data_IF_970982613829
#
_entry.id   IF_970982613829
#
_cell.length_a   1.000
_cell.length_b   1.000
_cell.length_c   1.000
_cell.angle_alpha   90.00
_cell.angle_beta   90.00
_cell.angle_gamma   90.00
#
_symmetry.space_group_name_H-M   'P 1'
#
loop_
_entity.id
_entity.type
_entity.pdbx_description
1 polymer ?
#
# COMPACT_ATOMS: atom_id res chain seq x y z
N UNK A 1 31.07 65.84 -9.19
CA UNK A 1 30.62 66.65 -10.08
C UNK A 1 29.23 65.89 -11.13
N UNK A 2 28.43 65.74 -10.50
CA UNK A 2 27.06 66.49 -11.09
C UNK A 2 26.61 66.32 -12.10
N UNK A 3 25.86 65.73 -12.58
CA UNK A 3 25.28 65.61 -14.03
C UNK A 3 24.63 66.57 -14.36
N UNK A 4 24.13 67.05 -15.63
CA UNK A 4 22.33 66.76 -15.72
C UNK A 4 22.11 65.72 -16.88
N UNK A 5 20.25 66.13 -16.89
CA UNK A 5 19.47 65.49 -17.81
C UNK A 5 18.84 65.42 -19.01
N UNK A 6 18.45 64.89 -19.82
CA UNK A 6 16.87 64.81 -20.58
C UNK A 6 17.43 64.79 -21.94
N UNK A 7 17.28 64.21 -22.51
CA UNK A 7 15.32 64.31 -24.15
C UNK A 7 15.61 64.71 -25.18
N UNK A 8 15.03 63.98 -26.33
CA UNK A 8 13.58 63.96 -26.91
C UNK A 8 13.65 62.91 -27.99
N UNK A 9 12.51 62.42 -28.80
CA UNK A 9 11.07 62.83 -28.51
C UNK A 9 10.22 61.56 -28.35
N UNK A 10 9.08 61.48 -28.35
CA UNK A 10 7.69 60.41 -28.14
C UNK A 10 7.54 60.71 -29.55
N UNK A 11 6.97 59.04 -30.28
CA UNK A 11 6.74 58.97 -31.23
C UNK A 11 5.63 57.74 -31.41
N UNK A 12 4.63 57.37 -30.94
CA UNK A 12 3.54 56.15 -31.41
C UNK A 12 4.51 54.86 -30.99
N UNK A 13 3.44 54.34 -30.37
CA UNK A 13 3.07 52.90 -30.19
C UNK A 13 2.62 51.99 -31.03
N UNK A 14 3.76 51.03 -31.64
CA UNK A 14 2.77 50.07 -32.54
C UNK A 14 1.74 49.34 -31.54
N UNK A 15 0.68 49.23 -32.14
CA UNK A 15 -0.70 49.09 -31.41
C UNK A 15 -0.39 47.42 -31.54
N UNK A 16 -0.07 46.97 -30.83
CA UNK A 16 -0.30 45.80 -30.42
C UNK A 16 -1.46 45.19 -30.11
N UNK A 17 -2.32 44.32 -31.48
CA UNK A 17 -3.60 44.07 -31.49
C UNK A 17 -4.02 43.01 -30.66
N UNK A 18 -4.70 43.39 -29.77
CA UNK A 18 -5.14 42.52 -28.57
C UNK A 18 -5.75 41.36 -29.68
N UNK A 19 -5.54 40.09 -29.72
CA UNK A 19 -6.03 39.20 -30.20
C UNK A 19 -6.05 38.13 -28.91
N UNK A 20 -6.93 38.69 -28.15
CA UNK A 20 -7.86 37.15 -27.51
C UNK A 20 -8.41 36.45 -28.31
N UNK A 21 -7.41 35.16 -28.18
CA UNK A 21 -7.96 33.87 -28.81
C UNK A 21 -8.90 33.44 -27.41
N UNK A 22 -9.87 33.20 -27.65
CA UNK A 22 -11.06 32.22 -26.51
C UNK A 22 -10.73 30.93 -27.00
N UNK A 23 -9.96 30.26 -25.82
CA UNK A 23 -10.10 29.33 -25.81
C UNK A 23 -8.91 29.20 -24.37
N UNK A 24 -9.63 29.34 -23.16
CA UNK A 24 -8.85 29.12 -22.32
C UNK A 24 -8.42 27.93 -22.30
N UNK A 25 -7.18 27.11 -22.75
CA UNK A 25 -7.11 25.78 -22.38
C UNK A 25 -6.61 25.30 -21.18
N UNK A 26 -7.08 25.30 -20.12
CA UNK A 26 -6.74 25.08 -18.89
C UNK A 26 -6.21 24.03 -19.23
N UNK A 27 -4.96 23.74 -19.37
CA UNK A 27 -4.41 22.05 -19.13
C UNK A 27 -4.50 21.90 -17.54
N UNK A 28 -5.91 20.73 -17.20
CA UNK A 28 -6.23 20.34 -16.31
C UNK A 28 -4.75 19.47 -15.67
N UNK A 29 -4.42 19.63 -15.07
CA UNK A 29 -3.02 19.07 -14.41
C UNK A 29 -4.10 17.97 -13.32
N UNK A 30 -3.86 16.97 -13.78
CA UNK A 30 -4.04 15.89 -12.95
C UNK A 30 -4.01 15.85 -11.44
N UNK A 31 -4.66 16.65 -11.19
CA UNK A 31 -4.54 16.34 -9.66
C UNK A 31 -4.93 15.60 -8.62
N UNK A 32 -5.03 14.12 -9.23
CA UNK A 32 -5.02 12.64 -8.66
C UNK A 32 -4.32 12.54 -8.11
N UNK A 33 -3.76 12.99 -7.00
CA UNK A 33 -2.63 12.24 -5.58
C UNK A 33 -2.66 10.73 -5.95
N UNK A 34 -2.00 9.79 -5.96
CA UNK A 34 -2.06 8.23 -5.83
C UNK A 34 -3.03 8.33 -4.20
N UNK A 35 -4.09 7.54 -4.53
CA UNK A 35 -4.65 7.55 -3.02
C UNK A 35 -4.97 6.35 -2.55
N UNK A 36 -4.89 5.94 -1.41
CA UNK A 36 -5.67 4.16 -1.14
C UNK A 36 -7.02 4.33 -0.91
N UNK A 37 -7.62 3.43 -1.47
CA UNK A 37 -9.44 3.11 -0.99
C UNK A 37 -9.41 3.17 0.73
N UNK A 38 -10.65 3.20 0.53
CA UNK A 38 -10.76 3.33 1.89
C UNK A 38 -11.13 2.08 3.25
N UNK A 39 -10.81 0.75 2.51
CA UNK A 39 -10.51 -0.23 3.35
C UNK A 39 -9.28 -0.41 3.53
N UNK A 40 -8.32 -0.32 2.47
CA UNK A 40 -6.99 -0.34 2.53
C UNK A 40 -6.28 0.77 3.30
N UNK A 41 -6.90 2.02 3.37
CA UNK A 41 -6.67 3.01 4.30
C UNK A 41 -6.83 2.21 5.82
N UNK A 42 -8.51 2.43 5.83
CA UNK A 42 -8.52 1.95 7.38
C UNK A 42 -7.99 0.47 7.69
N UNK A 43 -7.26 -0.62 7.18
CA UNK A 43 -6.67 -1.23 7.06
C UNK A 43 -4.93 -0.96 8.09
N UNK A 44 -4.33 -0.23 6.54
CA UNK A 44 -3.63 0.36 7.39
C UNK A 44 -3.38 1.18 8.66
N UNK A 45 -4.02 2.15 8.63
CA UNK A 45 -4.03 3.42 9.25
C UNK A 45 -4.91 2.15 11.34
N UNK A 46 -5.03 1.07 11.24
CA UNK A 46 -5.46 0.42 12.43
C UNK A 46 -4.03 -0.10 12.87
N UNK A 47 -3.03 -0.51 11.88
CA UNK A 47 -1.60 -0.78 12.25
C UNK A 47 -0.97 0.40 12.60
N UNK A 48 -0.84 1.41 11.95
CA UNK A 48 -0.25 2.46 12.33
C UNK A 48 -0.67 3.31 13.82
N UNK A 49 -2.18 3.82 14.07
CA UNK A 49 -2.64 3.50 15.41
C UNK A 49 -2.08 3.30 16.61
N UNK A 50 -2.58 2.13 16.40
CA UNK A 50 -1.56 1.12 17.02
C UNK A 50 -0.16 1.01 17.82
N UNK A 51 0.80 1.28 16.70
CA UNK A 51 2.29 1.94 16.87
C UNK A 51 2.70 3.12 16.96
N UNK A 52 1.78 4.10 16.61
CA UNK A 52 1.83 5.06 17.22
C UNK A 52 1.76 5.79 18.58
N UNK A 53 0.61 4.97 19.44
CA UNK A 53 0.47 4.91 20.67
C UNK A 53 1.62 4.40 21.84
N UNK A 54 2.52 3.19 21.24
CA UNK A 54 3.31 2.61 22.33
C UNK A 54 4.64 2.19 21.43
N UNK A 55 5.21 3.54 20.97
CA UNK A 55 6.78 3.38 20.84
C UNK A 55 7.80 2.67 21.35
N UNK A 56 8.27 1.03 21.33
CA UNK A 56 9.21 0.81 21.60
C UNK A 56 10.36 1.26 21.30
N UNK A 57 11.40 1.92 22.27
CA UNK A 57 12.54 2.41 21.16
C UNK A 57 13.56 1.44 21.03
N UNK A 58 14.60 1.61 20.31
CA UNK A 58 15.58 0.79 19.98
C UNK A 58 16.64 1.42 20.68
N UNK A 59 18.01 0.26 20.85
CA UNK A 59 19.03 0.50 21.02
C UNK A 59 19.92 1.68 20.97
N UNK A 60 19.32 2.48 19.94
CA UNK A 60 19.87 3.67 19.49
C UNK A 60 19.24 4.62 19.71
N UNK A 61 18.10 4.60 20.63
CA UNK A 61 17.02 5.65 20.79
C UNK A 61 16.30 5.89 19.30
N UNK A 62 15.69 5.14 18.52
CA UNK A 62 14.95 5.56 17.27
C UNK A 62 13.76 4.86 17.77
N UNK A 63 12.74 5.28 17.78
CA UNK A 63 11.07 5.14 17.66
C UNK A 63 11.06 3.85 16.81
N UNK A 64 10.44 2.71 17.22
CA UNK A 64 10.43 1.44 16.28
C UNK A 64 8.90 1.56 15.91
N UNK A 65 8.61 2.49 15.43
CA UNK A 65 7.21 2.63 14.48
C UNK A 65 6.95 2.17 13.11
N UNK A 66 7.98 1.89 12.43
CA UNK A 66 7.68 1.32 11.25
C UNK A 66 7.98 -0.04 11.51
N UNK A 67 8.74 -0.96 12.40
CA UNK A 67 9.09 -1.91 12.48
C UNK A 67 8.08 -2.73 13.49
N UNK A 68 6.97 -1.73 14.70
CA UNK A 68 5.80 -2.42 15.06
C UNK A 68 5.05 -2.60 13.66
N UNK A 69 4.36 -1.11 12.64
CA UNK A 69 4.09 -1.60 11.30
C UNK A 69 4.37 -2.91 10.97
N UNK A 70 5.21 -2.66 10.56
CA UNK A 70 5.67 -4.38 9.61
C UNK A 70 5.59 -5.30 10.65
N UNK A 71 5.33 -5.34 12.10
CA UNK A 71 5.57 -6.70 12.79
C UNK A 71 4.22 -7.35 12.28
N UNK A 72 3.31 -6.71 12.61
CA UNK A 72 2.03 -6.27 12.57
C UNK A 72 1.37 -7.01 11.54
N UNK A 73 1.57 -6.47 10.41
CA UNK A 73 1.30 -6.90 8.49
C UNK A 73 1.79 -7.96 8.45
N UNK A 74 3.12 -8.37 9.05
CA UNK A 74 3.67 -10.12 9.11
C UNK A 74 2.82 -10.85 9.60
N UNK A 75 2.05 -10.67 11.03
CA UNK A 75 1.92 -11.33 11.89
C UNK A 75 -0.09 -12.10 11.21
N UNK A 76 -0.68 -10.86 10.51
CA UNK A 76 -1.78 -10.81 10.36
C UNK A 76 -1.37 -11.81 8.39
N UNK A 77 -0.56 -11.59 8.08
CA UNK A 77 -0.23 -12.28 6.99
C UNK A 77 0.26 -13.92 7.05
N UNK A 78 1.15 -14.20 8.37
CA UNK A 78 1.02 -15.39 8.62
C UNK A 78 -0.39 -16.00 9.21
N UNK A 79 -1.48 -15.34 9.71
CA UNK A 79 -2.49 -15.75 10.55
C UNK A 79 -3.12 -16.02 8.72
N UNK A 80 -3.37 -15.59 8.08
CA UNK A 80 -4.06 -16.05 6.37
C UNK A 80 -3.20 -16.71 5.81
N UNK A 81 -2.21 -17.35 6.72
CA UNK A 81 -1.23 -18.36 5.51
C UNK A 81 -0.73 -17.89 4.36
N UNK A 82 0.10 -16.90 4.51
CA UNK A 82 0.39 -16.14 3.66
C UNK A 82 -0.36 -15.62 2.40
N UNK A 83 -1.56 -15.09 2.83
CA UNK A 83 -2.68 -15.04 2.02
C UNK A 83 -3.26 -13.37 2.38
N UNK A 84 -2.76 -12.63 3.08
CA UNK A 84 -2.87 -11.17 3.29
C UNK A 84 -2.55 -10.39 1.89
N UNK A 85 -3.67 -9.68 1.48
CA UNK A 85 -3.42 -8.36 1.03
C UNK A 85 -2.47 -7.39 0.78
N UNK A 86 -1.92 -7.46 2.02
CA UNK A 86 -0.90 -6.49 2.53
C UNK A 86 0.13 -7.13 3.19
N UNK A 87 1.27 -6.92 2.11
CA UNK A 87 2.70 -7.82 2.09
C UNK A 87 3.84 -6.68 2.07
N UNK A 88 3.94 -7.03 3.67
CA UNK A 88 4.97 -6.23 4.18
C UNK A 88 6.32 -6.80 4.39
N UNK A 89 7.41 -5.25 3.80
CA UNK A 89 9.04 -5.11 3.50
C UNK A 89 9.58 -6.52 2.77
N UNK A 90 8.70 -6.67 1.58
CA UNK A 90 9.14 -6.94 0.33
C UNK A 90 10.54 -7.12 -0.11
N UNK A 91 11.56 -7.58 0.12
CA UNK A 91 12.57 -6.82 -0.75
C UNK A 91 12.55 -7.35 -2.66
N UNK A 92 12.74 -6.16 -3.32
CA UNK A 92 12.92 -6.46 -4.80
C UNK A 92 14.10 -6.41 -5.12
N UNK A 93 14.31 -7.24 -6.73
CA UNK A 93 15.51 -7.11 -7.09
C UNK A 93 15.18 -6.31 -8.47
N UNK A 94 15.97 -4.80 -8.41
CA UNK A 94 15.91 -3.92 -8.92
C UNK A 94 16.48 -3.65 -10.38
N UNK A 95 17.55 -5.15 -10.20
CA UNK A 95 18.21 -5.45 -11.70
C UNK A 95 17.05 -5.86 -12.75
N UNK A 96 16.22 -6.41 -12.14
CA UNK A 96 15.13 -7.11 -13.34
C UNK A 96 14.06 -6.14 -14.19
N UNK A 97 13.73 -6.18 -15.06
CA UNK A 97 12.78 -5.45 -15.72
C UNK A 97 11.46 -6.74 -15.85
N UNK A 98 10.33 -6.40 -15.36
CA UNK A 98 9.89 -6.04 -14.26
C UNK A 98 11.00 -5.77 -12.86
N UNK A 99 11.24 -5.24 -11.88
CA UNK A 99 11.74 -5.41 -10.53
C UNK A 99 10.81 -6.84 -9.77
N UNK A 100 11.58 -7.75 -9.58
CA UNK A 100 10.88 -8.73 -8.69
C UNK A 100 11.32 -9.10 -8.06
N UNK A 101 10.18 -9.79 -6.73
CA UNK A 101 10.31 -9.78 -5.43
C UNK A 101 10.79 -10.81 -5.38
N UNK A 102 11.87 -11.19 -4.07
CA UNK A 102 12.72 -12.34 -3.05
C UNK A 102 11.50 -13.01 -2.68
N UNK A 103 11.08 -14.06 -3.55
CA UNK A 103 10.28 -15.18 -2.63
C UNK A 103 10.79 -16.33 -2.08
N UNK A 104 10.18 -16.40 -0.60
CA UNK A 104 10.39 -17.97 -0.43
C UNK A 104 10.30 -19.38 -1.45
N UNK A 105 11.21 -19.95 -1.31
CA UNK A 105 11.44 -21.44 -2.04
C UNK A 105 10.13 -22.33 -1.99
N UNK A 106 9.08 -22.22 -1.31
CA UNK A 106 7.80 -22.81 -1.04
C UNK A 106 6.63 -22.41 -1.47
N UNK A 107 6.44 -21.03 -0.69
CA UNK A 107 5.46 -20.12 -0.79
C UNK A 107 5.51 -19.21 -1.88
N UNK A 108 4.70 -18.86 -2.65
CA UNK A 108 5.71 -17.93 -4.32
C UNK A 108 4.38 -16.13 -3.12
N UNK A 109 3.59 -16.32 -2.32
CA UNK A 109 2.97 -15.28 -2.12
C UNK A 109 3.80 -14.58 -0.31
N UNK A 110 4.77 -15.35 -0.24
CA UNK A 110 5.58 -15.22 1.01
C UNK A 110 7.03 -14.17 0.88
N UNK A 111 7.41 -13.72 1.26
CA UNK A 111 8.91 -13.13 1.15
C UNK A 111 9.67 -13.78 2.12
N UNK A 112 11.09 -14.06 1.02
CA UNK A 112 12.38 -14.78 1.67
C UNK A 112 12.80 -14.14 2.50
N UNK A 113 13.21 -14.82 3.51
CA UNK A 113 13.94 -14.07 4.56
C UNK A 113 15.38 -14.47 4.28
N UNK A 114 16.09 -13.39 4.29
CA UNK A 114 17.65 -12.81 3.46
C UNK A 114 18.10 -12.81 4.89
N UNK A 115 18.94 -13.91 4.72
CA UNK A 115 20.25 -13.99 6.01
C UNK A 115 21.39 -13.50 6.36
N UNK A 116 22.01 -13.02 6.91
CA UNK A 116 23.63 -12.70 6.77
C UNK A 116 24.72 -13.13 6.15
N UNK A 117 25.24 -12.79 4.28
CA UNK A 117 26.03 -13.39 3.81
C UNK A 117 24.92 -13.99 2.41
N UNK A 118 23.68 -13.91 2.13
CA UNK A 118 22.71 -13.82 1.18
C UNK A 118 23.50 -12.95 -0.04
N UNK A 119 23.90 -12.13 -0.07
CA UNK A 119 24.93 -11.52 -1.38
C UNK A 119 25.81 -12.20 -1.93
N UNK A 120 26.58 -13.16 -1.28
CA UNK A 120 27.17 -14.23 -1.64
C UNK A 120 27.12 -15.36 -1.88
N UNK A 121 25.69 -15.71 -1.45
CA UNK A 121 25.53 -16.94 -2.03
C UNK A 121 24.24 -17.61 -2.63
N UNK A 122 22.87 -16.41 -2.53
CA UNK A 122 21.92 -16.28 -3.26
C UNK A 122 22.17 -15.53 -4.69
N UNK A 123 22.95 -14.14 -4.19
CA UNK A 123 22.34 -13.13 -5.21
C UNK A 123 23.37 -13.46 -6.80
N UNK A 124 24.73 -14.21 -6.57
CA UNK A 124 25.05 -14.64 -7.99
C UNK A 124 24.97 -15.69 -8.51
N UNK A 125 23.69 -16.68 -7.86
CA UNK A 125 22.85 -17.93 -8.51
C UNK A 125 22.11 -17.29 -9.70
N UNK A 126 22.10 -16.06 -9.97
CA UNK A 126 21.19 -15.62 -11.33
C UNK A 126 22.45 -14.51 -12.08
N UNK A 127 22.61 -15.05 -13.31
CA UNK A 127 23.95 -14.59 -14.27
C UNK A 127 23.10 -13.44 -14.68
N UNK A 128 22.16 -12.91 -14.76
CA UNK A 128 21.73 -11.67 -15.24
C UNK A 128 22.35 -10.55 -14.00
N UNK A 129 22.81 -10.62 -13.09
CA UNK A 129 22.69 -9.61 -11.91
C UNK A 129 24.75 -9.34 -12.08
N UNK A 130 24.30 -7.82 -11.20
CA UNK A 130 26.08 -7.80 -11.28
C UNK A 130 26.71 -8.24 -10.50
N UNK A 131 27.82 -8.54 -10.37
CA UNK A 131 28.61 -9.45 -9.74
C UNK A 131 29.75 -8.82 -9.27
N UNK A 132 30.44 -8.70 -8.30
CA UNK A 132 29.92 -8.68 -7.10
C UNK A 132 28.77 -7.73 -6.67
N UNK A 133 27.97 -8.29 -5.65
CA UNK A 133 26.60 -7.36 -5.19
C UNK A 133 27.88 -6.49 -4.35
N UNK A 134 27.04 -5.17 -4.77
CA UNK A 134 27.66 -3.54 -4.40
C UNK A 134 26.61 -2.85 -3.61
N UNK A 135 26.86 -3.13 -1.80
CA UNK A 135 25.51 -2.08 -1.17
C UNK A 135 25.61 -0.92 -1.81
N UNK A 136 24.70 -0.22 -1.33
CA UNK A 136 24.12 1.08 -2.14
C UNK A 136 23.77 1.75 -4.00
N UNK A 137 24.33 0.58 -4.39
CA UNK A 137 24.29 0.51 -5.67
C UNK A 137 22.22 0.92 -6.33
N UNK A 138 21.55 0.40 -5.33
CA UNK A 138 20.17 0.23 -5.66
C UNK A 138 20.07 -0.84 -5.96
N UNK A 139 20.44 -1.89 -6.41
CA UNK A 139 20.37 -3.40 -6.57
C UNK A 139 19.01 -3.99 -5.95
N UNK A 140 18.43 -3.40 -4.78
CA UNK A 140 17.49 -4.42 -4.11
C UNK A 140 17.07 -2.73 -3.24
N UNK A 141 15.96 -3.37 -3.10
CA UNK A 141 14.63 -2.36 -2.54
C UNK A 141 13.77 -2.70 -1.55
N UNK A 142 13.08 -2.26 -0.63
CA UNK A 142 12.03 -3.05 0.39
C UNK A 142 11.45 -2.15 0.69
N UNK A 143 10.34 -1.96 0.51
CA UNK A 143 8.98 -0.97 0.36
C UNK A 143 8.26 -1.69 1.89
N UNK A 144 7.66 -0.78 2.22
CA UNK A 144 6.87 -0.27 4.22
C UNK A 144 5.70 -1.70 3.47
N UNK A 145 4.77 -1.83 2.42
CA UNK A 145 3.90 -1.97 2.12
C UNK A 145 3.44 -2.31 0.63
N UNK A 146 2.89 -3.64 0.29
CA UNK A 146 2.92 -4.02 -1.19
C UNK A 146 1.53 -4.75 -1.18
N UNK A 147 0.33 -3.50 -1.68
CA UNK A 147 -0.51 -3.92 -1.40
C UNK A 147 -1.11 -4.42 -2.80
N UNK A 148 -1.45 -6.25 -2.72
CA UNK A 148 -1.70 -6.56 -4.09
C UNK A 148 -3.43 -6.76 -4.69
N UNK A 149 -3.77 -7.18 -5.72
CA UNK A 149 -4.93 -7.31 -6.40
C UNK A 149 -5.67 -8.42 -6.03
N UNK A 150 -4.60 -10.10 -6.02
CA UNK A 150 -5.15 -11.17 -5.79
C UNK A 150 -3.79 -11.79 -5.01
N UNK A 151 -4.55 -12.09 -3.56
CA UNK A 151 -3.75 -12.37 -2.16
C UNK A 151 -3.35 -13.74 -2.67
N UNK A 152 -3.95 -14.41 -3.59
CA UNK A 152 -3.20 -16.04 -4.10
C UNK A 152 -1.77 -16.06 -4.99
N UNK A 153 -1.65 -14.80 -5.36
CA UNK A 153 -0.51 -14.47 -6.08
C UNK A 153 0.70 -14.12 -5.78
N UNK A 154 1.62 -13.77 -6.44
CA UNK A 154 2.80 -12.83 -5.99
C UNK A 154 2.51 -11.86 -6.02
N UNK A 155 3.84 -10.99 -5.51
CA UNK A 155 3.07 -9.23 -5.23
C UNK A 155 4.49 -9.07 -6.79
N UNK A 156 3.89 -9.57 -7.72
CA UNK A 156 4.44 -9.59 -9.03
C UNK A 156 3.92 -8.16 -9.59
N UNK A 157 4.63 -7.12 -10.46
CA UNK A 157 4.38 -5.86 -11.02
C UNK A 157 2.42 -5.94 -11.07
N UNK A 158 2.44 -6.68 -12.36
CA UNK A 158 0.62 -7.16 -12.80
C UNK A 158 -0.14 -7.36 -11.69
N UNK A 159 0.02 -7.93 -10.58
CA UNK A 159 -0.76 -8.22 -9.54
C UNK A 159 -0.36 -7.01 -8.42
N UNK A 160 0.52 -6.13 -8.49
CA UNK A 160 0.46 -4.75 -7.62
C UNK A 160 -0.55 -4.48 -7.60
N UNK A 161 -1.35 -3.98 -6.72
CA UNK A 161 -2.46 -2.80 -6.75
C UNK A 161 -1.65 -1.74 -6.15
N UNK A 162 -1.34 -1.35 -5.12
CA UNK A 162 -0.43 -0.03 -4.76
C UNK A 162 1.03 -0.53 -4.21
N UNK A 163 1.69 0.06 -4.28
CA UNK A 163 2.85 0.31 -3.50
C UNK A 163 3.20 1.45 -1.94
N UNK A 164 3.05 1.22 -0.78
CA UNK A 164 3.00 2.03 0.33
C UNK A 164 4.11 2.39 0.81
N UNK A 165 4.51 3.32 1.29
CA UNK A 165 5.93 3.59 1.87
C UNK A 165 4.87 4.47 3.10
N UNK A 166 5.13 4.70 4.33
CA UNK A 166 4.43 4.74 5.78
C UNK A 166 5.50 5.53 6.21
N UNK A 167 4.93 7.00 6.14
CA UNK A 167 6.21 8.50 6.89
C UNK A 167 5.47 8.88 8.41
N UNK A 168 6.44 8.34 9.33
CA UNK A 168 6.37 8.82 10.64
C UNK A 168 6.67 10.62 10.40
N UNK A 169 6.23 11.66 11.81
CA UNK A 169 6.59 12.53 11.60
C UNK A 169 8.57 13.15 11.95
N UNK A 170 8.88 13.50 10.93
CA UNK A 170 10.73 13.61 10.83
C UNK A 170 11.01 12.77 9.51
N UNK A 171 10.38 11.87 9.37
CA UNK A 171 10.75 10.64 8.16
C UNK A 171 10.78 11.37 6.79
N UNK A 172 11.63 11.72 5.97
CA UNK A 172 12.23 12.33 4.89
C UNK A 172 12.11 11.26 3.91
N UNK A 173 11.67 11.12 2.42
CA UNK A 173 12.16 10.15 1.48
C UNK A 173 13.48 10.36 1.84
N UNK A 174 14.44 8.99 1.17
CA UNK A 174 15.77 9.09 0.75
C UNK A 174 15.73 8.84 -0.27
N UNK A 175 16.90 9.71 -1.00
CA UNK A 175 17.20 9.92 -2.20
C UNK A 175 16.69 9.03 -3.10
N UNK A 176 16.43 8.90 -4.26
CA UNK A 176 15.44 7.55 -5.28
C UNK A 176 14.66 6.76 -4.70
N UNK A 177 14.24 7.18 -3.88
CA UNK A 177 13.32 6.15 -2.71
C UNK A 177 12.26 5.61 -3.12
N UNK A 178 11.77 7.08 -3.88
CA UNK A 178 10.13 7.12 -4.35
C UNK A 178 10.48 6.45 -5.61
N UNK A 179 11.19 7.02 -6.71
CA UNK A 179 11.54 6.32 -8.00
C UNK A 179 11.73 5.28 -8.18
N UNK A 180 12.19 4.94 -7.42
CA UNK A 180 12.28 3.00 -7.34
C UNK A 180 10.62 2.23 -6.85
N UNK A 181 10.35 3.12 -6.34
CA UNK A 181 9.14 2.41 -5.57
C UNK A 181 7.83 2.14 -7.04
N UNK A 182 7.82 3.63 -7.55
CA UNK A 182 7.24 3.47 -8.60
C UNK A 182 7.68 2.62 -9.35
N UNK A 183 8.89 2.44 -9.91
CA UNK A 183 9.24 1.54 -10.64
C UNK A 183 8.83 0.04 -10.18
N UNK A 184 8.82 -0.06 -8.88
CA UNK A 184 8.57 -1.60 -8.24
C UNK A 184 7.17 -1.52 -8.77
N UNK A 185 6.21 -0.69 -8.53
CA UNK A 185 4.38 -0.29 -9.04
C UNK A 185 4.52 -0.78 -10.36
N UNK A 186 5.34 -0.16 -11.15
CA UNK A 186 5.06 -0.19 -12.66
C UNK A 186 4.30 1.05 -13.43
N UNK A 187 3.98 2.19 -12.30
CA UNK A 187 2.70 3.44 -12.54
C UNK A 187 3.12 3.92 -11.40
N UNK A 188 3.53 5.41 -11.59
CA UNK A 188 3.50 6.45 -10.65
C UNK A 188 2.09 6.53 -9.37
N UNK A 189 1.06 6.34 -10.54
CA UNK A 189 -0.77 6.36 -9.83
C UNK A 189 -0.85 5.25 -8.55
N UNK A 190 0.04 4.38 -8.75
CA UNK A 190 0.04 3.28 -7.81
C UNK A 190 1.15 3.02 -6.34
N UNK A 191 1.85 4.11 -6.27
CA UNK A 191 2.82 4.71 -5.48
C UNK A 191 2.27 5.60 -4.40
N UNK A 192 2.01 5.21 -3.12
CA UNK A 192 1.49 6.02 -2.13
C UNK A 192 2.17 6.18 -0.95
N UNK A 193 2.37 7.69 -0.39
CA UNK A 193 2.99 8.10 0.48
C UNK A 193 1.75 7.92 1.46
N UNK A 194 1.91 7.33 2.83
CA UNK A 194 0.62 7.31 3.86
C UNK A 194 1.34 8.18 5.44
N UNK A 195 1.12 9.44 5.30
CA UNK A 195 1.48 10.19 6.13
C UNK A 195 1.12 9.37 7.59
N UNK A 196 1.13 9.18 8.82
CA UNK A 196 0.81 8.59 9.88
C UNK A 196 0.01 9.53 10.49
N UNK A 197 -0.09 11.06 10.53
CA UNK A 197 -1.44 12.01 10.44
C UNK A 197 -2.42 11.94 9.50
N UNK A 198 -2.57 11.41 8.46
CA UNK A 198 -4.21 10.83 7.65
C UNK A 198 -4.95 10.04 8.09
N UNK A 199 -4.36 9.21 9.45
CA UNK A 199 -5.19 7.77 10.10
C UNK A 199 -5.59 8.33 11.33
N UNK A 200 -6.16 9.66 11.16
CA UNK A 200 -6.66 10.19 12.55
C UNK A 200 -6.68 9.50 13.83
N UNK A 201 -5.71 8.83 14.47
CA UNK A 201 -5.63 8.03 15.51
C UNK A 201 -6.23 8.89 17.03
N UNK A 202 -6.56 9.99 17.13
CA UNK A 202 -6.85 10.24 17.79
C UNK A 202 -8.86 9.78 18.66
N UNK A 203 -9.41 9.39 17.24
CA UNK A 203 -10.73 9.26 16.98
C UNK A 203 -10.56 7.82 17.24
N UNK A 204 -11.51 7.65 18.61
CA UNK A 204 -11.69 6.18 18.79
C UNK A 204 -12.04 5.61 18.28
N UNK A 205 -11.98 4.15 17.86
CA UNK A 205 -11.89 3.32 16.96
C UNK A 205 -13.33 3.25 17.11
N UNK A 206 -14.19 3.08 16.44
CA UNK A 206 -15.89 3.23 16.58
C UNK A 206 -15.89 1.47 17.24
N UNK A 207 -16.64 1.65 18.36
CA UNK A 207 -16.53 0.29 18.73
C UNK A 207 -17.07 -0.54 18.11
N UNK A 208 -16.87 -2.05 18.26
CA UNK A 208 -17.24 -2.77 17.25
C UNK A 208 -18.94 -2.58 17.80
N UNK A 209 -19.42 -2.53 16.61
CA UNK A 209 -21.23 -2.52 16.72
C UNK A 209 -21.75 -3.65 17.75
N UNK A 210 -22.43 -3.05 19.00
CA UNK A 210 -22.61 -3.73 20.41
C UNK A 210 -23.90 -4.58 19.53
N UNK A 211 -23.93 -5.70 19.20
CA UNK A 211 -25.27 -5.90 18.47
C UNK A 211 -26.00 -7.12 19.41
N UNK A 212 -26.82 -5.88 20.35
CA UNK A 212 -27.44 -6.99 21.54
C UNK A 212 -27.29 -8.77 21.35
N UNK A 213 -26.85 -9.25 22.08
CA UNK A 213 -26.59 -10.61 22.12
C UNK A 213 -28.14 -11.19 22.51
N UNK A 214 -28.63 -10.63 22.80
CA UNK A 214 -30.64 -10.36 22.46
C UNK A 214 -30.93 -10.69 21.32
N UNK A 215 -30.62 -9.78 20.38
CA UNK A 215 -31.26 -9.83 19.04
C UNK A 215 -30.53 -11.03 18.04
N UNK A 216 -29.48 -11.50 18.31
CA UNK A 216 -28.94 -12.62 17.92
C UNK A 216 -29.50 -14.00 18.32
N UNK A 217 -29.74 -13.88 19.56
CA UNK A 217 -30.27 -15.35 20.09
C UNK A 217 -31.70 -15.10 19.81
N UNK A 218 -32.91 -14.17 19.04
CA UNK A 218 -33.76 -13.99 18.93
C UNK A 218 -33.95 -14.44 17.20
N UNK A 219 -33.05 -14.15 16.38
CA UNK A 219 -33.02 -14.33 15.24
C UNK A 219 -32.13 -15.66 15.27
N UNK A 220 -32.01 -16.54 15.83
CA UNK A 220 -31.52 -17.25 16.03
C UNK A 220 -32.56 -18.85 16.58
N UNK A 221 -33.21 -17.67 17.45
CA UNK A 221 -34.47 -19.33 17.76
C UNK A 221 -35.38 -18.71 16.66
N UNK A 222 -35.77 -17.74 16.07
CA UNK A 222 -36.88 -17.76 14.48
C UNK A 222 -36.15 -18.65 13.52
N UNK A 223 -35.11 -18.65 13.45
CA UNK A 223 -34.83 -19.41 12.50
C UNK A 223 -34.53 -20.68 12.51
N UNK A 224 -34.17 -20.94 14.01
CA UNK A 224 -34.79 -22.14 14.27
C UNK A 224 -36.11 -23.26 14.22
N UNK A 225 -37.18 -22.34 14.74
CA UNK A 225 -38.75 -22.61 14.42
C UNK A 225 -39.45 -22.51 12.84
N UNK A 226 -38.52 -21.48 12.00
CA UNK A 226 -38.87 -21.91 10.57
C UNK A 226 -38.17 -22.89 10.27
N UNK A 227 -36.93 -23.48 10.41
CA UNK A 227 -36.39 -24.47 10.01
C UNK A 227 -37.01 -25.82 10.83
N UNK A 228 -37.35 -25.96 11.82
CA UNK A 228 -38.26 -27.10 12.09
C UNK A 228 -39.90 -26.81 11.64
N UNK A 229 -40.47 -25.65 11.08
CA UNK A 229 -41.56 -25.53 10.63
C UNK A 229 -41.57 -26.36 9.25
N UNK A 230 -40.26 -25.48 8.31
CA UNK A 230 -40.35 -26.27 7.10
C UNK A 230 -39.80 -27.53 6.36
N UNK A 231 -38.83 -28.25 8.33
CA UNK A 231 -38.52 -29.96 7.81
C UNK A 231 -39.47 -30.57 8.41
N UNK A 232 -40.40 -30.27 9.24
CA UNK A 232 -41.48 -31.45 9.72
C UNK A 232 -42.24 -31.11 8.26
N UNK A 233 -42.72 -30.25 7.48
CA UNK A 233 -43.89 -30.47 6.73
C UNK A 233 -43.26 -31.02 5.40
N UNK A 234 -42.28 -31.59 5.20
CA UNK A 234 -42.13 -32.17 4.13
C UNK A 234 -42.96 -33.88 4.44
N UNK A 235 -44.07 -33.83 3.21
CA UNK A 235 -44.46 -35.26 3.35
C UNK A 235 -43.81 -36.42 3.25
N UNK A 236 -44.02 -37.88 3.42
CA UNK A 236 -43.10 -38.61 3.59
C UNK A 236 -43.30 -39.20 1.65
N UNK A 237 -41.68 -39.27 1.70
CA UNK A 237 -41.46 -39.88 0.30
C UNK A 237 -42.31 -41.20 0.08
N UNK A 238 -43.31 -41.15 -0.90
CA UNK A 238 -44.21 -41.80 -1.75
C UNK A 238 -43.23 -43.48 -1.57
N UNK A 239 -43.86 -44.74 -1.02
CA UNK A 239 -43.26 -45.80 -1.23
C UNK A 239 -43.45 -46.22 -2.77
N UNK A 240 -42.37 -46.77 -3.49
CA UNK A 240 -42.25 -47.54 -4.74
C UNK A 240 -42.99 -48.69 -4.53
N UNK A 241 -44.30 -48.61 -5.71
CA UNK A 241 -45.10 -49.60 -5.79
C UNK A 241 -44.02 -51.11 -6.04
N UNK A 242 -44.42 -52.13 -5.39
CA UNK A 242 -43.79 -53.31 -6.15
C UNK A 242 -44.44 -54.19 -7.34
N UNK A 243 -44.13 -54.39 -8.47
CA UNK A 243 -43.87 -55.32 -9.27
C UNK A 243 -42.71 -55.64 -9.95
#
# INVERSE_FOLDING_TARGET
MMGPNNTPPAGQAPLAVGGMSMEGATTVVPINKPQLDFSDKKALCSAVCKCQSMPAIGADGRSLKQECVSARLKALDVALGHRSPYKAEFTYDMTKRPPAPFLDKDVDTKSRTLWPGWTNVLWPKDPSRPVPYKPGKGYTRRPDVIIVKDPTKPPTQDNIKQVVEIKFPGDPFRPGQREDYIVIAGDEMKMVPLASDECDCDRAELEPSKIPVEQLAKAAALLRLIYMVVVIKRPPLGGLPAY
#
